data_IF_708013838844
#
_entry.id   IF_708013838844
#
_cell.length_a   1.000
_cell.length_b   1.000
_cell.length_c   1.000
_cell.angle_alpha   90.00
_cell.angle_beta   90.00
_cell.angle_gamma   90.00
#
_symmetry.space_group_name_H-M   'P 1'
#
loop_
_entity.id
_entity.type
_entity.pdbx_description
1 polymer ?
#
# COMPACT_ATOMS: atom_id res chain seq x y z
N UNK A 1 -10.80 -10.49 19.60
CA UNK A 1 -10.28 -10.76 18.30
C UNK A 1 -8.99 -11.25 18.28
N UNK A 2 -8.38 -12.21 17.69
CA UNK A 2 -7.11 -12.47 17.33
C UNK A 2 -6.56 -11.79 16.37
N UNK A 3 -6.09 -10.46 16.53
CA UNK A 3 -4.60 -9.91 15.94
C UNK A 3 -3.85 -10.59 15.31
N UNK A 4 -3.82 -10.61 14.07
CA UNK A 4 -2.50 -11.74 12.95
C UNK A 4 -1.57 -10.81 13.10
N UNK A 5 -1.00 -11.42 14.00
CA UNK A 5 0.93 -11.19 14.36
C UNK A 5 1.52 -11.82 13.72
N UNK A 6 1.19 -12.59 12.57
CA UNK A 6 1.71 -13.49 11.62
C UNK A 6 2.33 -12.36 10.30
N UNK A 7 2.67 -11.16 10.38
CA UNK A 7 3.26 -10.68 9.27
C UNK A 7 4.59 -10.73 9.60
N UNK A 8 5.72 -11.64 10.32
CA UNK A 8 7.34 -11.39 10.14
C UNK A 8 6.85 -13.11 9.38
N UNK A 9 6.11 -14.15 9.56
CA UNK A 9 6.27 -14.94 8.84
C UNK A 9 6.80 -14.90 6.86
N UNK A 10 6.29 -13.94 6.41
CA UNK A 10 5.57 -14.04 5.18
C UNK A 10 7.03 -13.53 4.44
N UNK A 11 7.16 -13.80 3.65
CA UNK A 11 8.47 -13.63 2.73
C UNK A 11 8.39 -12.46 1.89
N UNK A 12 9.53 -11.53 2.22
CA UNK A 12 9.97 -10.26 2.71
C UNK A 12 9.59 -9.71 1.22
N UNK A 13 9.32 -10.03 0.34
CA UNK A 13 9.42 -9.92 -1.24
C UNK A 13 7.90 -9.64 -1.45
N UNK A 14 7.37 -10.82 -0.85
CA UNK A 14 5.70 -10.20 -0.63
C UNK A 14 5.23 -9.27 -0.05
N UNK A 15 5.98 -8.89 1.30
CA UNK A 15 5.54 -8.06 2.37
C UNK A 15 5.62 -6.28 1.10
N UNK A 16 6.87 -6.64 0.56
CA UNK A 16 7.28 -5.28 -0.63
C UNK A 16 5.87 -5.08 -1.25
N UNK A 17 5.75 -5.76 -2.05
CA UNK A 17 5.13 -6.21 -3.08
C UNK A 17 3.44 -5.87 -2.70
N UNK A 18 3.30 -6.26 -1.62
CA UNK A 18 1.85 -5.42 -0.30
C UNK A 18 1.81 -3.87 -0.19
N UNK A 19 2.83 -4.24 0.58
CA UNK A 19 3.16 -2.30 0.72
C UNK A 19 2.97 -1.32 -0.59
N UNK A 20 3.73 -2.02 -1.53
CA UNK A 20 3.51 -1.31 -2.69
C UNK A 20 2.10 -1.06 -3.78
N UNK A 21 1.50 -2.13 -3.41
CA UNK A 21 0.57 -2.38 -4.18
C UNK A 21 -0.61 -1.69 -2.84
N UNK A 22 -0.68 -1.75 -1.47
CA UNK A 22 -1.39 -0.27 -0.72
C UNK A 22 -1.05 0.94 -0.97
N UNK A 23 0.81 1.77 -0.94
CA UNK A 23 0.57 2.97 -1.40
C UNK A 23 0.65 3.63 -2.81
N UNK A 24 0.45 1.92 -3.86
CA UNK A 24 -0.15 2.69 -5.23
C UNK A 24 -1.67 2.58 -5.51
N UNK A 25 -2.37 3.31 -3.80
CA UNK A 25 -3.81 2.48 -3.76
C UNK A 25 -4.32 1.92 -4.65
N UNK A 26 -3.78 0.93 -5.02
CA UNK A 26 -4.15 0.22 -6.17
C UNK A 26 -5.15 -1.29 -5.63
N UNK A 27 -5.35 -0.74 -4.29
CA UNK A 27 -5.69 -2.33 -3.96
C UNK A 27 -7.51 -2.80 -4.39
N UNK A 28 -7.25 -3.71 -5.40
CA UNK A 28 -8.43 -3.97 -6.14
C UNK A 28 -8.77 -5.51 -5.20
N UNK A 29 -10.47 -5.30 -4.34
CA UNK A 29 -10.53 -5.82 -3.77
C UNK A 29 -10.48 -7.31 -3.44
N UNK A 30 -10.50 -7.77 -4.80
CA UNK A 30 -10.56 -9.68 -5.09
C UNK A 30 -9.25 -9.77 -4.90
N UNK A 31 -8.20 -9.43 -5.45
CA UNK A 31 -6.49 -9.53 -5.98
C UNK A 31 -5.93 -9.24 -4.41
N UNK A 32 -6.02 -8.16 -3.68
CA UNK A 32 -5.62 -7.57 -2.57
C UNK A 32 -6.22 -8.32 -1.17
N UNK A 33 -7.55 -9.02 -1.64
CA UNK A 33 -8.19 -9.64 -0.14
C UNK A 33 -6.74 -11.49 -0.52
N UNK A 34 -6.90 -11.79 -1.74
CA UNK A 34 -6.30 -13.07 -1.69
C UNK A 34 -4.63 -12.74 -1.49
N UNK A 35 -4.09 -11.92 -1.82
CA UNK A 35 -2.58 -11.42 -1.90
C UNK A 35 -2.36 -11.58 0.07
N UNK A 36 -3.42 -10.31 0.76
CA UNK A 36 -3.17 -10.53 2.24
C UNK A 36 -3.56 -11.45 2.92
N UNK A 37 -4.50 -13.16 2.02
CA UNK A 37 -4.52 -14.32 3.19
C UNK A 37 -3.12 -14.56 3.01
N UNK A 38 -3.05 -14.83 1.29
CA UNK A 38 -1.80 -16.01 1.18
C UNK A 38 -0.09 -15.17 2.23
N UNK A 39 -0.29 -13.61 2.15
CA UNK A 39 0.73 -13.60 3.50
C UNK A 39 0.61 -13.68 4.50
N UNK A 40 -0.30 -14.66 5.11
CA UNK A 40 -0.28 -14.76 6.35
C UNK A 40 -0.69 -16.12 6.10
N UNK A 41 -0.52 -17.14 5.45
CA UNK A 41 -0.29 -18.59 4.93
C UNK A 41 -1.50 -19.19 5.28
N UNK A 42 -2.88 -18.38 5.23
CA UNK A 42 -3.99 -19.07 5.29
C UNK A 42 -4.55 -19.48 4.10
N UNK A 43 -5.47 -20.36 4.31
CA UNK A 43 -6.47 -21.15 3.13
C UNK A 43 -7.60 -19.90 3.00
N UNK A 44 -8.96 -20.27 1.93
CA UNK A 44 -9.55 -19.88 2.23
C UNK A 44 -10.59 -20.44 3.06
N UNK A 45 -10.54 -21.16 3.28
CA UNK A 45 -11.18 -21.88 4.31
C UNK A 45 -10.60 -21.08 6.16
N UNK A 46 -9.32 -21.19 6.10
CA UNK A 46 -9.09 -20.54 7.14
C UNK A 46 -9.51 -19.41 7.63
N UNK A 47 -9.45 -18.18 6.35
CA UNK A 47 -9.75 -16.73 6.12
C UNK A 47 -11.33 -17.01 6.49
N UNK A 48 -12.24 -17.53 6.05
CA UNK A 48 -13.53 -17.76 5.73
C UNK A 48 -13.54 -18.27 7.71
N UNK A 49 -13.27 -19.25 8.29
CA UNK A 49 -13.51 -19.27 9.30
C UNK A 49 -12.99 -18.42 10.71
N UNK A 50 -12.02 -17.73 10.35
CA UNK A 50 -11.35 -16.74 11.49
C UNK A 50 -12.37 -15.43 11.07
N UNK A 51 -13.01 -15.08 9.71
CA UNK A 51 -13.99 -14.07 10.20
C UNK A 51 -15.11 -14.26 10.51
N UNK A 52 -16.14 -15.52 11.14
CA UNK A 52 -17.18 -15.93 10.66
C UNK A 52 -17.83 -15.80 9.45
N UNK A 53 -17.40 -15.73 7.94
CA UNK A 53 -18.02 -15.85 6.73
C UNK A 53 -18.06 -16.90 6.32
N UNK A 54 -18.66 -17.16 5.31
CA UNK A 54 -19.22 -18.66 4.32
C UNK A 54 -18.16 -18.03 3.54
N UNK A 55 -17.18 -19.26 3.63
CA UNK A 55 -16.58 -19.80 2.31
C UNK A 55 -16.87 -19.20 1.17
N UNK A 56 -17.93 -19.15 0.56
CA UNK A 56 -18.76 -18.71 -0.43
C UNK A 56 -18.34 -17.34 -0.73
N UNK A 57 -18.39 -16.96 0.30
CA UNK A 57 -18.19 -15.58 0.57
C UNK A 57 -17.03 -15.24 -0.69
N UNK A 58 -15.68 -15.54 0.29
CA UNK A 58 -14.12 -15.46 0.40
C UNK A 58 -13.94 -15.94 -0.83
N UNK A 59 -13.98 -16.96 -1.70
CA UNK A 59 -14.46 -17.93 -2.93
C UNK A 59 -14.94 -16.53 -4.06
N UNK A 60 -15.73 -15.88 -4.11
CA UNK A 60 -17.24 -14.66 -4.74
C UNK A 60 -16.39 -13.49 -4.72
N UNK A 61 -15.69 -13.12 -3.61
CA UNK A 61 -14.45 -11.79 -3.58
C UNK A 61 -12.96 -11.78 -4.03
N UNK A 62 -12.48 -12.86 -3.83
CA UNK A 62 -11.32 -13.57 -4.40
C UNK A 62 -11.48 -13.79 -5.81
N UNK A 63 -12.04 -14.20 -6.54
CA UNK A 63 -12.59 -14.64 -7.99
C UNK A 63 -13.24 -13.21 -8.55
N UNK A 64 -13.65 -12.10 -8.16
CA UNK A 64 -14.32 -11.17 -8.51
C UNK A 64 -15.69 -11.56 -8.73
N UNK A 65 -15.93 -12.34 -8.81
CA UNK A 65 -16.98 -12.79 -9.13
C UNK A 65 -18.66 -13.01 -8.35
N UNK A 66 -19.33 -12.12 -7.96
CA UNK A 66 -20.40 -12.04 -7.02
C UNK A 66 -20.46 -10.76 -6.60
N UNK A 67 -21.10 -10.65 -5.66
CA UNK A 67 -21.76 -9.49 -4.96
C UNK A 67 -21.71 -9.70 -3.27
N UNK A 68 -20.64 -9.75 -3.27
CA UNK A 68 -20.53 -9.66 -1.34
C UNK A 68 -21.57 -8.50 -0.76
N UNK A 69 -21.97 -8.96 0.41
CA UNK A 69 -22.18 -8.16 0.94
C UNK A 69 -21.49 -7.02 1.79
N UNK A 70 -21.70 -5.57 1.86
CA UNK A 70 -20.77 -4.58 2.65
C UNK A 70 -20.32 -5.35 4.30
N UNK A 71 -21.08 -5.38 5.32
CA UNK A 71 -20.67 -6.32 5.85
C UNK A 71 -19.46 -7.21 5.79
N UNK A 72 -19.22 -7.88 4.89
CA UNK A 72 -18.68 -9.32 4.99
C UNK A 72 -17.46 -8.39 4.21
N UNK A 73 -17.15 -7.20 3.42
CA UNK A 73 -16.10 -6.20 2.74
C UNK A 73 -15.85 -5.91 3.87
N UNK A 74 -15.89 -5.30 5.03
CA UNK A 74 -15.85 -4.46 5.76
C UNK A 74 -14.94 -5.57 7.38
N UNK A 75 -15.36 -6.25 7.70
CA UNK A 75 -15.62 -7.62 8.28
C UNK A 75 -13.28 -7.89 7.92
N UNK A 76 -13.73 -8.14 6.05
CA UNK A 76 -12.41 -8.50 5.72
C UNK A 76 -11.54 -7.63 6.00
N UNK A 77 -11.31 -6.15 5.77
CA UNK A 77 -11.05 -4.73 5.72
C UNK A 77 -10.56 -4.82 7.10
N UNK A 78 -11.11 -5.13 8.42
CA UNK A 78 -10.70 -4.76 9.57
C UNK A 78 -9.55 -5.75 10.07
N UNK A 79 -10.02 -7.58 9.60
CA UNK A 79 -8.92 -7.90 9.85
C UNK A 79 -7.35 -7.97 9.38
N UNK A 80 -7.56 -7.27 8.25
CA UNK A 80 -6.27 -7.09 7.83
C UNK A 80 -5.62 -5.23 8.43
N UNK A 81 -5.97 -4.70 9.13
CA UNK A 81 -5.92 -3.50 9.35
C UNK A 81 -6.10 -2.17 8.73
N UNK A 82 -6.83 -2.63 7.47
CA UNK A 82 -7.92 -2.00 6.33
C UNK A 82 -9.12 -1.09 6.65
N UNK A 83 -9.85 0.22 6.53
CA UNK A 83 -10.93 0.51 6.44
C UNK A 83 -11.33 0.81 4.65
N UNK A 84 -12.65 0.68 5.12
CA UNK A 84 -13.46 0.48 3.88
C UNK A 84 -13.89 2.37 3.52
N UNK A 85 -14.01 2.90 2.82
CA UNK A 85 -14.25 4.47 2.48
C UNK A 85 -14.54 4.81 1.23
N UNK A 86 -15.65 5.43 1.42
CA UNK A 86 -16.35 5.92 0.24
C UNK A 86 -15.67 7.64 0.22
N UNK A 87 -14.93 7.49 -1.66
CA UNK A 87 -14.45 8.44 -1.84
C UNK A 87 -15.47 8.93 -3.17
N UNK A 88 -15.27 10.67 -3.36
CA UNK A 88 -16.00 11.13 -4.78
C UNK A 88 -15.18 10.36 -6.29
N UNK A 89 -15.77 9.65 -7.00
CA UNK A 89 -15.19 9.31 -7.87
C UNK A 89 -13.80 10.13 -8.68
N UNK A 90 -13.43 11.30 -9.19
CA UNK A 90 -13.07 12.19 -9.58
C UNK A 90 -11.70 12.57 -8.64
N UNK A 91 -12.19 12.15 -7.40
CA UNK A 91 -10.89 12.17 -6.08
C UNK A 91 -9.65 10.86 -6.02
N UNK A 92 -10.63 9.95 -6.66
CA UNK A 92 -9.70 8.46 -6.61
C UNK A 92 -8.55 8.56 -7.64
N UNK A 93 -8.67 9.28 -8.87
CA UNK A 93 -7.93 9.19 -9.64
C UNK A 93 -6.67 10.46 -8.85
N UNK A 94 -6.83 11.38 -7.89
CA UNK A 94 -6.01 12.19 -7.31
C UNK A 94 -5.18 11.09 -6.39
N UNK A 95 -5.93 10.66 -5.53
CA UNK A 95 -5.35 9.59 -4.42
C UNK A 95 -4.35 8.34 -5.41
N UNK A 96 -4.82 7.70 -7.00
CA UNK A 96 -3.45 6.97 -7.28
C UNK A 96 -2.19 7.99 -7.47
N UNK A 97 -2.62 8.85 -8.78
CA UNK A 97 -1.69 9.97 -9.34
C UNK A 97 -0.79 10.78 -8.08
N UNK A 98 -1.39 10.58 -6.33
CA UNK A 98 -0.64 10.50 -5.59
C UNK A 98 0.38 9.88 -4.79
N UNK A 99 -0.49 8.83 -5.39
CA UNK A 99 0.82 7.42 -4.19
C UNK A 99 1.91 7.27 -5.28
N UNK A 100 1.25 7.12 -6.84
CA UNK A 100 2.47 7.17 -7.77
C UNK A 100 3.75 8.29 -7.71
N UNK A 101 3.19 9.65 -7.35
CA UNK A 101 4.30 10.76 -7.24
C UNK A 101 5.00 10.37 -5.74
N UNK A 102 4.45 10.02 -4.88
CA UNK A 102 4.66 9.51 -3.60
C UNK A 102 5.80 7.98 -4.20
N UNK A 103 5.94 7.28 -4.79
CA UNK A 103 6.71 6.56 -4.94
C UNK A 103 8.01 7.02 -5.98
N UNK A 104 7.98 7.41 -7.21
CA UNK A 104 8.68 8.54 -7.38
C UNK A 104 9.51 9.11 -6.93
N UNK A 105 8.76 9.59 -5.91
CA UNK A 105 9.75 10.57 -5.04
C UNK A 105 10.82 9.61 -3.82
N UNK A 106 10.35 8.28 -3.79
CA UNK A 106 10.90 7.30 -2.42
C UNK A 106 12.09 6.31 -3.35
N UNK A 107 12.20 6.59 -4.31
CA UNK A 107 12.38 5.53 -5.13
C UNK A 107 14.14 6.78 -5.83
N UNK A 108 14.05 7.71 -5.79
CA UNK A 108 14.75 9.40 -5.88
C UNK A 108 15.83 9.02 -5.06
N UNK A 109 15.36 9.12 -4.13
CA UNK A 109 15.84 8.93 -2.51
C UNK A 109 16.08 7.88 -2.14
N UNK A 110 16.10 6.88 -2.66
CA UNK A 110 17.18 5.68 -2.69
C UNK A 110 18.08 5.84 -3.36
N UNK A 111 17.86 5.87 -4.55
CA UNK A 111 18.77 6.28 -5.44
C UNK A 111 19.64 6.90 -5.32
N UNK A 112 19.57 7.98 -4.57
CA UNK A 112 20.40 9.61 -4.12
C UNK A 112 21.19 8.83 -2.67
N UNK A 113 20.92 8.25 -2.00
CA UNK A 113 21.43 7.60 -0.98
C UNK A 113 22.18 6.88 -1.45
N UNK A 114 21.91 5.71 -2.27
CA UNK A 114 22.83 4.61 -2.94
C UNK A 114 24.21 5.32 -3.79
N UNK A 115 23.87 6.44 -4.63
CA UNK A 115 25.17 6.88 -4.95
C UNK A 115 25.70 8.02 -4.29
N UNK A 116 25.11 8.33 -3.46
CA UNK A 116 26.24 8.52 -2.24
C UNK A 116 27.05 8.09 -1.32
N UNK A 117 26.05 6.79 -1.30
CA UNK A 117 26.84 5.54 0.14
C UNK A 117 28.12 5.44 -1.07
N UNK A 118 27.96 4.70 -2.79
CA UNK A 118 28.83 4.19 -3.38
C UNK A 118 29.63 5.64 -4.04
N UNK A 119 29.49 6.44 -3.39
CA UNK A 119 30.70 8.07 -3.59
C UNK A 119 30.58 8.04 -5.20
N UNK A 120 29.32 8.05 -6.15
CA UNK A 120 28.87 8.11 -7.06
C UNK A 120 28.29 10.04 -7.09
N UNK A 121 27.87 10.23 -6.04
CA UNK A 121 27.76 11.62 -5.62
C UNK A 121 28.15 12.50 -4.65
N UNK A 122 28.43 13.36 -4.60
CA UNK A 122 29.47 14.11 -3.38
C UNK A 122 28.24 14.77 -2.37
N UNK A 123 28.31 15.09 -1.43
CA UNK A 123 27.85 16.10 0.09
C UNK A 123 26.64 17.22 -1.35
N UNK A 124 27.94 17.84 -1.53
CA UNK A 124 27.64 19.32 -2.42
C UNK A 124 26.36 19.25 -3.11
N UNK A 125 27.00 17.90 -4.33
CA UNK A 125 26.05 17.31 -5.46
C UNK A 125 24.25 16.87 -4.59
N UNK A 126 24.46 16.43 -3.27
CA UNK A 126 23.28 15.90 -2.81
C UNK A 126 22.20 17.00 -2.35
N UNK A 127 23.00 17.99 -1.59
CA UNK A 127 22.66 19.52 -1.10
C UNK A 127 21.93 20.04 -2.23
N UNK A 128 23.06 20.05 -3.69
CA UNK A 128 21.92 20.87 -4.44
C UNK A 128 20.86 20.60 -5.10
N UNK A 129 20.98 19.03 -5.45
CA UNK A 129 19.35 18.44 -5.45
C UNK A 129 18.70 18.97 -4.71
N UNK A 130 18.50 18.58 -3.38
CA UNK A 130 17.77 18.93 -2.48
C UNK A 130 17.28 20.48 -2.15
N UNK A 131 18.22 21.42 -2.19
CA UNK A 131 17.82 22.70 -2.52
C UNK A 131 16.77 23.35 -4.13
N UNK A 132 17.57 22.48 -5.01
CA UNK A 132 16.37 22.53 -6.28
C UNK A 132 14.95 21.93 -6.04
N UNK A 133 14.94 20.35 -4.89
CA UNK A 133 13.82 20.07 -5.06
C UNK A 133 13.00 21.29 -3.95
N UNK A 134 13.31 21.88 -2.84
CA UNK A 134 12.61 22.50 -2.48
C UNK A 134 12.22 24.20 -3.02
N UNK A 135 13.16 24.83 -3.61
CA UNK A 135 12.89 25.74 -4.56
C UNK A 135 11.37 25.60 -5.24
N UNK A 136 11.08 23.84 -5.97
CA UNK A 136 10.09 23.81 -6.66
C UNK A 136 8.69 23.65 -6.01
N UNK A 137 9.06 23.86 -4.47
CA UNK A 137 7.72 23.94 -3.72
C UNK A 137 7.28 25.11 -3.58
N UNK A 138 7.85 25.69 -4.25
CA UNK A 138 6.97 27.52 -4.03
C UNK A 138 6.74 27.97 -2.68
N UNK A 139 7.82 27.55 -1.37
CA UNK A 139 7.90 28.00 -0.11
C UNK A 139 8.76 29.57 -0.16
N UNK A 140 7.62 31.01 -0.57
CA UNK A 140 8.11 32.13 -0.26
C UNK A 140 8.57 31.82 1.14
N UNK A 141 10.52 32.14 1.42
CA UNK A 141 10.73 32.79 2.77
C UNK A 141 9.94 34.06 2.75
N UNK A 142 9.37 34.35 3.80
CA UNK A 142 9.69 35.43 3.99
C UNK A 142 10.69 36.54 4.53
N UNK A 143 10.69 37.60 4.09
CA UNK A 143 11.92 38.24 4.40
C UNK A 143 12.17 38.67 5.80
N UNK A 144 13.50 39.14 6.50
CA UNK A 144 13.91 39.03 7.10
C UNK A 144 13.30 40.30 7.85
#
# INVERSE_FOLDING_TARGET
MARIDRLEAADPKRREDLKAALEAGAFRLGAGCRLLRQLHGLSQADLAAMLGVNLKVIKAIESGKGNPGFASIEKIAEAFGLAVVFVKKDTVAEILDGGARAREKARSREADAEAFATGKLSEQQLNAKNALKIGRMGFKIPPP
#
